data_IF_217289006522
#
_entry.id   IF_217289006522
#
_cell.length_a   1.000
_cell.length_b   1.000
_cell.length_c   1.000
_cell.angle_alpha   90.00
_cell.angle_beta   90.00
_cell.angle_gamma   90.00
#
_symmetry.space_group_name_H-M   'P 1'
#
loop_
_entity.id
_entity.type
_entity.pdbx_description
1 polymer ?
#
# COMPACT_ATOMS: atom_id res chain seq x y z
N UNK A 1 -15.72 14.26 -14.74
CA UNK A 1 -14.57 14.67 -13.23
C UNK A 1 -13.45 13.46 -13.87
N UNK A 2 -12.01 14.33 -13.55
CA UNK A 2 -11.40 13.52 -14.09
C UNK A 2 -10.76 12.77 -12.58
N UNK A 3 -10.63 11.57 -12.48
CA UNK A 3 -10.22 10.77 -10.91
C UNK A 3 -9.09 10.01 -11.47
N UNK A 4 -7.85 9.82 -10.59
CA UNK A 4 -6.66 9.28 -10.91
C UNK A 4 -7.18 7.22 -10.74
N UNK A 5 -8.33 7.21 -10.02
CA UNK A 5 -7.83 5.52 -9.75
C UNK A 5 -8.43 5.51 -8.33
N UNK A 6 -9.39 4.68 -7.66
CA UNK A 6 -9.37 4.20 -6.72
C UNK A 6 -8.02 3.49 -5.74
N UNK A 7 -7.90 3.54 -4.43
CA UNK A 7 -6.95 2.92 -3.54
C UNK A 7 -7.34 1.68 -3.68
N UNK A 8 -5.89 0.80 -3.32
CA UNK A 8 -5.99 -0.80 -2.64
C UNK A 8 -7.18 -0.20 -1.36
N UNK A 9 -7.96 -0.95 -1.79
CA UNK A 9 -8.91 -1.33 -0.17
C UNK A 9 -8.37 -2.45 0.37
N UNK A 10 -7.66 -1.93 1.48
CA UNK A 10 -6.27 -3.09 2.58
C UNK A 10 -6.00 -1.35 3.30
N UNK A 11 -5.72 -2.49 4.82
CA UNK A 11 -5.17 -3.62 5.33
C UNK A 11 -6.70 -4.07 5.69
N UNK A 12 -7.14 -5.09 5.91
CA UNK A 12 -8.24 -5.54 7.02
C UNK A 12 -7.37 -6.29 8.59
N UNK A 13 -7.90 -5.12 9.08
CA UNK A 13 -7.27 -6.16 10.48
C UNK A 13 -8.26 -6.92 10.78
N UNK A 14 -7.66 -8.63 11.17
CA UNK A 14 -8.55 -9.50 11.06
C UNK A 14 -7.88 -10.47 12.25
N UNK A 15 -8.73 -11.21 12.82
CA UNK A 15 -8.38 -12.04 13.91
C UNK A 15 -9.60 -13.21 15.00
N UNK A 16 -8.97 -13.59 15.48
CA UNK A 16 -9.89 -14.60 16.45
C UNK A 16 -9.57 -15.39 17.85
N UNK A 17 -10.35 -15.78 18.71
CA UNK A 17 -9.80 -16.18 19.84
C UNK A 17 -10.88 -16.13 20.63
N UNK A 18 -11.02 -15.76 21.64
CA UNK A 18 -12.04 -15.28 23.16
C UNK A 18 -11.90 -14.06 23.61
N UNK A 19 -12.94 -13.54 23.02
CA UNK A 19 -13.12 -11.94 23.75
C UNK A 19 -13.41 -10.73 25.19
N UNK A 20 -13.26 -10.38 25.14
CA UNK A 20 -13.06 -9.32 26.57
C UNK A 20 -14.38 -10.44 27.55
N UNK A 21 -15.83 -10.68 26.73
CA UNK A 21 -16.99 -11.26 27.31
C UNK A 21 -16.42 -12.98 27.84
N UNK A 22 -15.55 -13.25 27.11
CA UNK A 22 -15.08 -14.24 27.46
C UNK A 22 -16.11 -15.47 26.35
N UNK A 23 -16.23 -14.72 25.47
CA UNK A 23 -17.19 -15.82 24.19
C UNK A 23 -16.12 -16.06 22.99
N UNK A 24 -16.36 -16.93 21.89
CA UNK A 24 -16.15 -17.24 21.05
C UNK A 24 -16.39 -16.22 19.97
N UNK A 25 -15.13 -15.89 19.55
CA UNK A 25 -15.19 -14.19 19.09
C UNK A 25 -14.41 -14.33 17.58
N UNK A 26 -14.56 -12.96 16.34
CA UNK A 26 -13.48 -13.05 15.31
C UNK A 26 -14.03 -11.65 15.00
N UNK A 27 -12.52 -11.37 14.23
CA UNK A 27 -13.04 -9.20 13.96
C UNK A 27 -12.55 -9.17 13.09
N UNK A 28 -12.63 -8.76 12.08
CA UNK A 28 -12.86 -7.92 10.68
C UNK A 28 -12.82 -6.47 10.63
N UNK A 29 -11.58 -5.46 10.71
CA UNK A 29 -12.25 -3.75 11.10
C UNK A 29 -12.44 -2.97 9.64
N UNK A 30 -13.62 -3.07 9.87
CA UNK A 30 -13.92 -1.98 8.47
C UNK A 30 -13.34 -0.17 8.41
N UNK A 31 -12.02 0.43 8.92
CA UNK A 31 -11.17 1.35 8.92
C UNK A 31 -10.76 1.43 7.38
N UNK A 32 -11.08 0.62 6.86
CA UNK A 32 -10.43 0.53 5.20
C UNK A 32 -11.74 0.97 4.70
N UNK A 33 -12.51 1.22 4.74
CA UNK A 33 -13.24 1.93 4.08
C UNK A 33 -13.30 3.34 3.91
N UNK A 34 -12.54 3.94 4.45
CA UNK A 34 -12.19 5.39 4.15
C UNK A 34 -10.32 5.06 3.91
N UNK A 35 -10.43 4.86 2.34
CA UNK A 35 -9.11 4.71 1.94
C UNK A 35 -8.98 6.40 1.59
N UNK A 36 -7.75 6.61 0.81
CA UNK A 36 -7.11 8.05 0.42
C UNK A 36 -7.73 7.62 -0.88
N UNK A 37 -8.60 8.56 -2.28
CA UNK A 37 -8.84 8.63 -3.42
C UNK A 37 -8.36 9.52 -3.86
N UNK A 38 -8.15 9.05 -5.40
CA UNK A 38 -7.22 9.37 -6.77
C UNK A 38 -7.65 11.18 -6.72
N UNK A 39 -6.43 11.61 -6.91
CA UNK A 39 -6.50 12.70 -7.55
C UNK A 39 -7.00 13.33 -8.25
N UNK A 40 -7.81 14.46 -8.51
CA UNK A 40 -8.58 14.66 -9.57
C UNK A 40 -7.80 16.08 -10.68
N UNK A 41 -7.88 16.42 -11.64
CA UNK A 41 -6.99 17.48 -12.60
C UNK A 41 -7.17 18.75 -12.42
N UNK A 42 -7.67 18.59 -10.93
CA UNK A 42 -7.95 20.59 -10.44
C UNK A 42 -7.78 20.58 -8.84
N UNK A 43 -7.52 19.64 -8.24
CA UNK A 43 -7.36 19.38 -6.72
C UNK A 43 -6.48 17.85 -6.34
N UNK A 44 -6.42 17.89 -5.37
CA UNK A 44 -6.10 17.10 -4.24
C UNK A 44 -7.05 15.55 -4.10
N UNK A 45 -6.44 14.53 -3.96
CA UNK A 45 -7.48 13.08 -3.50
C UNK A 45 -8.34 13.41 -2.06
N UNK A 46 -9.14 13.17 -1.48
CA UNK A 46 -9.51 13.09 -0.33
C UNK A 46 -8.60 11.94 0.70
N UNK A 47 -8.27 12.98 1.90
CA UNK A 47 -7.55 11.76 2.64
C UNK A 47 -8.36 10.75 3.00
N UNK A 48 -8.45 9.75 3.83
CA UNK A 48 -9.30 8.71 4.63
C UNK A 48 -10.70 8.34 4.65
N UNK A 49 -10.98 8.61 2.80
CA UNK A 49 -12.03 9.15 2.89
C UNK A 49 -13.47 7.91 2.13
N UNK A 50 -12.99 7.13 1.48
CA UNK A 50 -14.03 5.86 0.75
C UNK A 50 -13.22 5.04 0.56
N UNK A 51 -13.81 4.32 -0.26
CA UNK A 51 -13.64 2.40 -0.61
C UNK A 51 -14.68 2.58 -2.13
N UNK A 52 -13.72 1.86 -3.04
CA UNK A 52 -15.10 1.64 -4.47
C UNK A 52 -15.89 0.97 -4.39
N UNK A 53 -15.89 -0.02 -3.18
CA UNK A 53 -17.29 -0.51 -3.69
C UNK A 53 -18.24 0.24 -2.45
N UNK A 54 -18.02 1.23 -1.78
CA UNK A 54 -19.04 2.09 -1.11
C UNK A 54 -18.10 3.79 -1.02
N UNK A 55 -18.54 4.29 -2.12
CA UNK A 55 -18.06 6.01 -1.93
C UNK A 55 -18.22 6.69 -0.38
N UNK A 56 -19.40 6.17 0.52
CA UNK A 56 -19.54 6.96 1.51
C UNK A 56 -19.16 6.60 2.61
N UNK A 57 -17.69 6.51 2.65
CA UNK A 57 -16.69 5.90 3.76
C UNK A 57 -17.05 6.44 5.30
N UNK A 58 -16.44 5.32 6.20
CA UNK A 58 -17.16 6.27 7.19
C UNK A 58 -16.12 4.96 7.95
N UNK A 59 -14.75 5.11 8.82
CA UNK A 59 -13.93 4.33 9.77
C UNK A 59 -14.44 4.05 11.08
N UNK A 60 -15.60 4.87 11.34
CA UNK A 60 -16.01 4.15 12.68
C UNK A 60 -15.61 5.12 13.98
N UNK A 61 -16.19 4.95 14.66
CA UNK A 61 -15.41 5.50 16.50
C UNK A 61 -14.82 4.52 16.89
N UNK A 62 -14.28 5.14 17.19
CA UNK A 62 -12.98 4.30 18.42
C UNK A 62 -13.60 3.48 19.44
N UNK A 63 -14.16 4.22 20.37
CA UNK A 63 -15.51 3.41 21.32
C UNK A 63 -15.82 2.50 20.63
N UNK A 64 -16.93 2.48 19.56
CA UNK A 64 -17.67 1.45 18.95
C UNK A 64 -17.00 0.27 18.85
N UNK A 65 -15.51 0.58 17.71
CA UNK A 65 -14.60 -0.57 17.67
C UNK A 65 -14.29 -1.69 18.89
N UNK A 66 -13.93 -0.87 20.03
CA UNK A 66 -13.30 -0.89 21.43
C UNK A 66 -14.34 -1.93 22.06
N UNK A 67 -15.51 -1.81 21.82
CA UNK A 67 -16.71 -2.34 21.97
C UNK A 67 -16.69 -4.03 21.52
N UNK A 68 -16.05 -3.85 20.27
CA UNK A 68 -16.36 -5.18 19.45
C UNK A 68 -15.21 -6.32 19.21
N UNK A 69 -14.05 -5.63 19.82
CA UNK A 69 -12.83 -5.57 19.40
C UNK A 69 -11.64 -6.05 20.60
N UNK A 70 -11.44 -6.92 21.28
CA UNK A 70 -10.62 -6.88 22.45
C UNK A 70 -9.03 -6.41 21.81
N UNK A 71 -8.98 -5.08 21.89
CA UNK A 71 -8.09 -4.40 21.32
C UNK A 71 -8.16 -2.63 21.41
N UNK A 72 -7.11 -2.39 22.09
CA UNK A 72 -7.24 -0.47 22.55
C UNK A 72 -6.16 0.33 21.45
N UNK A 73 -6.96 1.19 20.89
CA UNK A 73 -5.73 2.41 20.22
C UNK A 73 -5.19 2.78 20.97
N UNK A 74 -4.22 2.81 20.40
CA UNK A 74 -2.47 3.71 21.14
C UNK A 74 -2.52 4.85 20.24
N UNK A 75 -3.12 4.62 18.35
CA UNK A 75 -3.08 5.76 17.72
C UNK A 75 -4.20 5.29 16.96
N UNK A 76 -4.48 6.80 16.25
CA UNK A 76 -5.50 7.05 15.19
C UNK A 76 -4.61 8.11 13.91
N UNK A 77 -3.91 8.30 13.30
CA UNK A 77 -3.15 9.23 12.88
C UNK A 77 -3.31 9.05 11.06
N UNK A 78 -3.09 10.21 10.45
CA UNK A 78 -3.34 10.26 9.11
C UNK A 78 -1.74 9.74 8.79
N UNK A 79 -1.64 8.67 7.60
CA UNK A 79 -0.82 8.27 7.54
C UNK A 79 0.24 9.43 6.15
N UNK A 80 1.12 9.47 6.65
CA UNK A 80 2.14 10.52 5.74
C UNK A 80 2.57 9.18 4.67
N UNK A 81 2.86 10.42 3.37
CA UNK A 81 3.11 10.10 2.38
C UNK A 81 2.79 8.49 1.45
N UNK A 82 1.42 8.29 1.50
CA UNK A 82 0.48 7.17 1.29
C UNK A 82 -0.21 7.46 -0.23
N UNK A 83 -0.47 8.73 -0.42
CA UNK A 83 -0.54 9.47 -1.24
C UNK A 83 0.02 9.51 -2.66
N UNK A 84 -0.05 9.13 -3.32
CA UNK A 84 0.76 9.23 -4.74
C UNK A 84 0.92 10.56 -4.98
N UNK A 85 2.41 10.34 -5.59
CA UNK A 85 3.13 11.90 -5.50
C UNK A 85 2.34 12.31 -7.08
N UNK A 86 2.29 14.09 -6.96
CA UNK A 86 1.91 14.35 -8.27
C UNK A 86 1.78 15.95 -8.33
N UNK A 87 1.21 16.85 -9.37
CA UNK A 87 0.41 17.97 -9.09
C UNK A 87 -0.45 18.68 -8.01
N UNK A 88 -1.30 17.41 -8.19
CA UNK A 88 -2.58 17.17 -7.28
C UNK A 88 -1.40 15.75 -6.69
N UNK A 89 -1.68 15.93 -5.27
CA UNK A 89 -1.64 14.25 -4.47
C UNK A 89 -2.88 13.70 -4.55
N UNK A 90 -2.75 12.55 -4.47
CA UNK A 90 -3.89 11.32 -4.06
C UNK A 90 -4.16 12.00 -2.68
N UNK A 91 -4.86 10.95 -2.12
CA UNK A 91 -5.14 11.29 -0.85
C UNK A 91 -4.66 10.47 0.34
N UNK A 92 -3.93 10.60 1.12
CA UNK A 92 -3.11 9.89 2.16
C UNK A 92 -4.52 9.05 2.66
N UNK A 93 -4.04 7.66 3.40
CA UNK A 93 -4.73 6.95 4.37
C UNK A 93 -4.60 7.12 5.57
N UNK A 94 -4.62 6.14 6.50
CA UNK A 94 -4.22 6.46 7.51
C UNK A 94 -4.15 5.35 8.70
N UNK A 95 -3.52 5.08 9.76
CA UNK A 95 -2.67 4.44 10.52
C UNK A 95 -3.52 4.10 11.39
N UNK A 96 -3.75 2.60 12.52
CA UNK A 96 -4.22 2.89 13.51
C UNK A 96 -3.37 1.73 14.67
N UNK A 97 -2.71 1.85 15.19
CA UNK A 97 -2.04 1.16 16.35
C UNK A 97 -2.67 0.63 17.69
N UNK A 98 -2.88 -0.83 17.63
CA UNK A 98 -3.85 -1.73 18.64
C UNK A 98 -2.91 -2.42 19.20
N UNK A 99 -3.15 -2.43 20.48
CA UNK A 99 -2.90 -3.15 21.72
C UNK A 99 -3.69 -4.12 21.83
N UNK A 100 -3.52 -5.49 22.23
CA UNK A 100 -3.90 -6.23 22.43
C UNK A 100 -4.39 -6.43 23.81
N UNK A 101 -6.00 -6.35 23.94
CA UNK A 101 -6.04 -6.75 25.40
C UNK A 101 -7.77 -6.72 25.86
N UNK A 102 -7.59 -7.71 27.14
CA UNK A 102 -8.84 -8.43 27.04
C UNK A 102 -9.26 -9.64 26.67
N UNK A 103 -8.35 -10.29 25.59
CA UNK A 103 -8.37 -10.94 25.08
C UNK A 103 -7.92 -12.12 25.32
N UNK A 104 -8.41 -13.54 25.30
CA UNK A 104 -7.92 -14.86 25.45
C UNK A 104 -8.13 -15.99 24.44
N UNK A 105 -6.16 -16.73 23.94
CA UNK A 105 -6.36 -17.39 23.25
C UNK A 105 -6.63 -16.59 21.48
N UNK A 106 -5.54 -15.91 21.80
CA UNK A 106 -6.52 -14.94 20.81
C UNK A 106 -4.84 -14.88 19.26
N UNK A 107 -5.86 -14.93 18.15
CA UNK A 107 -4.62 -15.11 16.81
C UNK A 107 -5.27 -13.46 15.54
N UNK A 108 -4.03 -12.96 15.17
CA UNK A 108 -4.44 -11.87 14.72
C UNK A 108 -3.50 -12.41 13.14
N UNK A 109 -4.28 -11.52 12.03
CA UNK A 109 -3.28 -11.60 10.56
C UNK A 109 -3.12 -10.51 10.10
N UNK A 110 -2.29 -10.31 8.49
CA UNK A 110 -2.89 -9.24 8.00
C UNK A 110 -2.95 -10.14 6.53
N UNK A 111 -4.46 -8.99 5.88
CA UNK A 111 -4.38 -8.75 4.61
C UNK A 111 -4.84 -7.70 3.54
N UNK A 112 -3.34 -7.24 2.66
CA UNK A 112 -3.29 -6.33 1.98
C UNK A 112 -2.52 -6.43 1.25
N UNK A 113 -2.23 -5.43 0.42
CA UNK A 113 -1.47 -5.34 -0.86
C UNK A 113 0.09 -5.03 -0.09
N UNK A 114 0.86 -6.16 -0.63
CA UNK A 114 2.63 -5.99 -0.37
C UNK A 114 3.34 -4.82 -0.95
N UNK A 115 3.97 -6.13 -2.04
CA UNK A 115 5.28 -6.04 -2.98
C UNK A 115 4.43 -5.18 -4.38
N UNK A 116 3.64 -4.42 -4.46
CA UNK A 116 2.64 -3.99 -5.80
C UNK A 116 1.74 -3.04 -5.84
N UNK A 117 1.77 -1.88 -6.27
CA UNK A 117 0.60 -1.19 -6.23
C UNK A 117 -0.89 -1.64 -7.26
N UNK A 118 -1.74 -1.10 -6.92
CA UNK A 118 -2.80 -1.85 -8.01
C UNK A 118 -3.49 -0.69 -8.86
N UNK A 119 -2.77 0.44 -8.31
CA UNK A 119 -3.45 1.80 -8.75
C UNK A 119 -2.05 2.34 -8.98
N UNK A 120 -2.64 3.14 -10.71
CA UNK A 120 -1.36 3.97 -11.04
C UNK A 120 -1.92 5.35 -11.13
N UNK A 121 -0.42 6.46 -10.80
CA UNK A 121 -1.01 7.64 -10.92
C UNK A 121 -1.48 8.20 -12.39
N UNK A 122 -1.87 9.20 -12.69
CA UNK A 122 -2.12 10.04 -13.95
C UNK A 122 -1.47 11.13 -14.60
N UNK A 123 -1.11 11.04 -15.89
CA UNK A 123 -0.59 11.91 -16.29
C UNK A 123 0.69 12.07 -15.87
N UNK A 124 1.36 11.83 -15.31
CA UNK A 124 2.38 12.07 -15.09
C UNK A 124 3.05 12.05 -13.25
N UNK A 125 1.28 11.93 -12.64
CA UNK A 125 1.54 11.27 -11.43
C UNK A 125 1.86 9.45 -11.07
N UNK A 126 2.35 9.21 -9.74
CA UNK A 126 2.29 8.43 -9.28
C UNK A 126 1.82 7.79 -8.78
N UNK A 127 1.80 6.40 -8.54
CA UNK A 127 0.61 5.60 -7.46
C UNK A 127 0.97 5.49 -6.35
N UNK A 128 -0.30 5.53 -5.24
CA UNK A 128 -0.03 5.85 -3.69
C UNK A 128 1.13 4.76 -3.01
N UNK A 129 1.41 4.61 -1.90
CA UNK A 129 2.14 3.77 -1.17
C UNK A 129 1.91 2.31 -1.51
N UNK A 130 2.83 1.53 -1.75
CA UNK A 130 2.38 -0.09 -1.26
C UNK A 130 2.32 -0.32 0.43
N UNK A 131 1.61 -1.49 0.75
CA UNK A 131 1.75 -1.84 2.50
C UNK A 131 2.82 -1.94 2.57
N UNK A 132 3.41 -2.10 4.42
CA UNK A 132 4.23 -2.91 5.06
C UNK A 132 3.58 -3.36 6.20
N UNK A 133 4.18 -4.59 6.88
CA UNK A 133 3.81 -5.09 8.56
C UNK A 133 3.97 -4.66 9.32
N UNK A 134 3.77 -4.33 10.23
CA UNK A 134 4.23 -4.33 11.67
C UNK A 134 3.40 -4.95 12.93
N UNK A 135 4.05 -6.16 13.29
CA UNK A 135 3.68 -6.12 14.59
C UNK A 135 4.34 -6.65 15.43
N UNK A 136 4.08 -6.47 16.98
CA UNK A 136 5.69 -6.63 18.32
C UNK A 136 4.78 -7.36 19.27
N UNK A 137 5.71 -8.69 19.58
CA UNK A 137 5.50 -9.39 20.29
C UNK A 137 6.56 -9.35 21.54
N UNK A 138 5.76 -9.50 22.66
CA UNK A 138 6.73 -9.82 24.11
C UNK A 138 7.77 -7.88 24.47
N UNK A 139 6.41 -7.60 24.00
CA UNK A 139 6.87 -5.72 24.41
C UNK A 139 6.91 -5.39 25.39
N UNK A 140 6.69 -6.13 26.88
CA UNK A 140 6.88 -5.33 28.21
C UNK A 140 6.15 -4.23 28.45
N UNK A 141 4.89 -4.30 27.43
CA UNK A 141 3.75 -2.95 27.48
C UNK A 141 3.62 -2.99 29.17
N UNK A 142 3.38 -3.93 29.85
CA UNK A 142 2.57 -4.38 31.27
C UNK A 142 3.53 -3.59 32.05
N UNK A 143 5.18 -3.84 32.02
CA UNK A 143 5.76 -2.93 33.39
C UNK A 143 6.06 -1.29 32.75
N UNK A 144 6.46 -1.50 31.34
CA UNK A 144 6.54 -0.08 31.16
C UNK A 144 5.32 0.76 31.22
N UNK A 145 4.02 0.31 31.26
CA UNK A 145 2.90 1.37 31.51
C UNK A 145 3.06 1.54 33.37
N UNK A 146 3.28 -0.02 33.80
CA UNK A 146 3.35 0.45 35.56
C UNK A 146 4.03 1.64 35.97
N UNK A 147 5.41 1.58 35.43
CA UNK A 147 6.61 2.10 35.35
C UNK A 147 7.07 3.33 34.81
N UNK A 148 4.89 4.34 34.46
CA UNK A 148 5.51 5.06 33.81
C UNK A 148 7.03 5.62 32.88
N UNK A 149 6.92 4.57 32.25
CA UNK A 149 7.93 4.08 30.99
C UNK A 149 6.87 5.01 29.43
N UNK A 150 8.14 5.41 28.48
CA UNK A 150 7.61 6.03 27.38
C UNK A 150 7.05 5.18 26.67
N UNK A 151 5.74 5.10 25.78
CA UNK A 151 5.28 3.93 24.72
C UNK A 151 5.09 4.72 23.80
N UNK A 152 4.83 3.34 22.31
CA UNK A 152 4.65 3.49 21.38
C UNK A 152 3.53 4.15 21.30
N UNK A 153 3.27 5.40 20.58
CA UNK A 153 1.61 6.44 20.60
C UNK A 153 2.08 7.00 19.55
N UNK A 154 0.49 7.16 18.83
CA UNK A 154 0.47 7.66 17.62
C UNK A 154 0.45 6.91 16.11
N UNK A 155 1.26 7.21 15.49
CA UNK A 155 1.56 6.86 13.83
C UNK A 155 3.08 6.36 13.86
N UNK A 156 3.26 5.12 12.97
CA UNK A 156 3.92 5.17 12.55
C UNK A 156 5.01 6.09 11.39
N UNK A 157 5.02 7.50 11.65
CA UNK A 157 5.28 8.51 11.03
C UNK A 157 6.41 8.17 10.21
N UNK A 158 7.43 8.04 9.89
CA UNK A 158 8.37 7.30 9.09
C UNK A 158 8.82 5.87 9.56
N UNK A 159 8.77 5.08 8.60
CA UNK A 159 9.00 3.55 9.17
C UNK A 159 10.16 3.33 8.79
N UNK A 160 11.18 3.95 8.40
CA UNK A 160 12.38 4.19 8.28
C UNK A 160 13.06 4.39 9.97
N UNK A 161 12.26 5.43 10.62
CA UNK A 161 12.96 5.33 11.75
C UNK A 161 12.78 4.25 12.92
N UNK A 162 11.50 3.57 12.68
CA UNK A 162 10.86 2.64 13.21
C UNK A 162 10.79 3.00 15.18
N UNK A 163 10.46 3.49 14.95
CA UNK A 163 10.35 4.89 16.33
C UNK A 163 9.20 3.72 17.50
N UNK A 164 8.38 3.21 17.08
CA UNK A 164 7.55 2.75 18.32
C UNK A 164 8.87 1.43 18.65
N UNK A 165 9.70 0.62 18.21
CA UNK A 165 10.59 -0.28 18.52
C UNK A 165 11.83 0.62 19.63
N UNK A 166 11.73 2.19 19.60
CA UNK A 166 12.85 2.67 20.94
C UNK A 166 11.48 2.58 21.99
N UNK A 167 10.25 1.91 22.16
CA UNK A 167 9.78 2.54 23.02
C UNK A 167 8.68 0.96 23.58
N UNK A 168 9.86 0.16 23.23
CA UNK A 168 9.36 -1.47 23.81
C UNK A 168 10.55 -2.34 24.00
N UNK A 169 10.53 -3.72 24.74
CA UNK A 169 11.51 -4.00 25.49
C UNK A 169 12.68 -4.42 24.22
N UNK A 170 14.00 -4.14 24.59
CA UNK A 170 15.01 -5.04 23.30
C UNK A 170 15.00 -6.32 22.80
N UNK A 171 13.97 -7.12 23.82
CA UNK A 171 14.16 -8.57 23.65
C UNK A 171 12.32 -8.84 23.28
N UNK A 172 11.89 -7.78 22.82
CA UNK A 172 10.79 -7.87 21.79
C UNK A 172 10.56 -8.14 20.28
N UNK A 173 10.12 -9.29 20.03
CA UNK A 173 10.00 -10.06 19.01
C UNK A 173 9.12 -9.14 17.59
N UNK A 174 10.27 -8.55 16.81
CA UNK A 174 9.14 -7.42 16.03
C UNK A 174 9.36 -7.86 14.37
N UNK A 175 7.93 -8.17 13.83
CA UNK A 175 7.96 -8.23 12.27
C UNK A 175 7.86 -7.06 11.72
N UNK A 176 8.63 -6.64 10.91
CA UNK A 176 8.43 -5.17 10.09
C UNK A 176 9.08 -5.38 8.76
N UNK A 177 7.97 -6.26 7.72
CA UNK A 177 8.61 -6.35 6.10
C UNK A 177 7.02 -5.97 5.20
N UNK A 178 7.53 -6.66 4.25
CA UNK A 178 6.73 -6.17 3.03
C UNK A 178 5.58 -7.60 2.88
N UNK A 179 5.33 -8.56 3.83
CA UNK A 179 4.89 -9.52 3.89
C UNK A 179 3.35 -8.86 4.56
N UNK A 180 2.31 -8.37 3.84
CA UNK A 180 1.00 -7.84 4.17
C UNK A 180 -0.26 -9.01 3.92
N UNK A 181 0.40 -10.60 3.34
CA UNK A 181 -0.52 -10.92 3.54
C UNK A 181 -0.08 -12.29 4.83
N UNK A 182 -0.74 -12.98 5.55
CA UNK A 182 -0.12 -13.76 6.25
C UNK A 182 -1.40 -14.97 7.05
N UNK A 183 -1.02 -15.60 7.55
CA UNK A 183 -2.06 -16.74 8.59
C UNK A 183 -1.89 -16.18 9.70
N UNK A 184 -2.86 -16.66 10.73
CA UNK A 184 -3.09 -16.34 11.96
C UNK A 184 -1.43 -17.13 12.40
N UNK A 185 -1.29 -15.77 13.49
CA UNK A 185 -0.42 -15.46 14.39
C UNK A 185 -0.52 -15.59 15.81
N UNK A 186 -0.42 -16.21 16.70
CA UNK A 186 -0.81 -16.00 18.14
C UNK A 186 -0.24 -14.36 18.98
N UNK A 187 -1.13 -13.78 19.04
CA UNK A 187 -0.80 -12.81 19.78
C UNK A 187 -1.36 -12.49 21.47
N UNK A 188 -0.42 -12.22 22.75
CA UNK A 188 -1.09 -11.87 24.07
C UNK A 188 -1.24 -10.57 24.13
N UNK A 189 -2.13 -10.74 25.04
CA UNK A 189 -2.65 -9.25 25.72
C UNK A 189 -0.94 -8.29 25.94
N UNK A 190 -0.92 -7.02 25.16
CA UNK A 190 -0.15 -6.17 25.52
C UNK A 190 1.01 -6.29 24.09
N UNK A 191 0.76 -7.41 23.26
CA UNK A 191 1.43 -7.53 21.89
C UNK A 191 0.70 -6.23 20.66
N UNK A 192 1.40 -5.73 19.64
CA UNK A 192 1.04 -4.98 19.17
C UNK A 192 0.77 -4.79 17.79
N UNK A 193 -0.31 -4.22 16.66
CA UNK A 193 -0.55 -4.46 15.23
C UNK A 193 -0.57 -3.35 15.29
N UNK A 194 0.06 -3.11 13.92
CA UNK A 194 -0.42 -1.65 13.22
C UNK A 194 -1.52 -2.19 11.89
N UNK A 195 -2.41 -1.31 12.22
CA UNK A 195 -3.64 -1.42 11.24
C UNK A 195 -3.14 -0.47 9.91
N UNK A 196 -2.74 -0.58 8.58
CA UNK A 196 -2.40 0.99 7.58
C UNK A 196 -3.33 0.19 6.75
N UNK A 197 -4.42 1.49 6.56
CA UNK A 197 -4.73 1.68 5.14
C UNK A 197 -4.30 2.87 4.34
N UNK A 198 -4.75 2.27 3.09
CA UNK A 198 -3.93 2.34 1.85
C UNK A 198 -4.34 4.18 1.57
N UNK A 199 -3.45 5.15 0.85
CA UNK A 199 -3.77 5.96 0.26
C UNK A 199 -4.27 5.69 -1.74
N UNK A 200 -4.62 7.22 -2.39
CA UNK A 200 -5.01 6.87 -3.43
C UNK A 200 -3.82 7.57 -4.42
N UNK A 201 -4.22 7.41 -5.90
CA UNK A 201 -3.15 7.81 -6.68
C UNK A 201 -2.77 9.25 -6.96
N UNK A 202 -1.48 10.05 -7.77
CA UNK A 202 -1.83 10.92 -7.94
C UNK A 202 -1.96 11.75 -9.52
N UNK A 203 -1.87 12.73 -9.52
CA UNK A 203 -2.09 13.39 -11.17
C UNK A 203 -0.87 14.44 -11.46
N UNK A 204 -0.47 14.48 -12.91
CA UNK A 204 0.81 15.34 -13.18
C UNK A 204 1.94 15.60 -11.76
N UNK A 205 3.01 15.87 -12.99
CA UNK A 205 4.27 16.03 -12.75
C UNK A 205 4.33 16.48 -11.10
N UNK A 206 4.89 15.60 -10.38
CA UNK A 206 5.13 16.33 -8.95
C UNK A 206 6.06 17.82 -8.51
N UNK A 207 6.61 17.98 -9.83
CA UNK A 207 7.97 19.23 -9.70
C UNK A 207 6.85 20.60 -9.99
N UNK A 208 5.22 20.16 -10.72
CA UNK A 208 4.27 21.43 -11.08
C UNK A 208 3.57 21.46 -9.51
N UNK A 209 3.57 20.65 -8.64
CA UNK A 209 2.75 21.38 -7.30
C UNK A 209 2.98 22.42 -6.68
N UNK A 210 2.12 23.41 -6.36
CA UNK A 210 2.01 24.44 -5.61
C UNK A 210 3.14 24.22 -4.49
N UNK A 211 3.57 25.47 -4.13
CA UNK A 211 4.62 25.75 -2.69
C UNK A 211 3.73 25.60 -1.57
N UNK A 212 2.80 26.20 -1.64
CA UNK A 212 1.97 26.30 -0.56
C UNK A 212 1.51 25.22 -0.10
N UNK A 213 0.73 24.38 -0.95
CA UNK A 213 0.23 23.21 -0.88
C UNK A 213 1.41 22.30 -0.40
N UNK A 214 2.37 22.44 -0.96
CA UNK A 214 3.90 21.20 -0.27
C UNK A 214 4.11 21.94 1.38
N UNK A 215 3.77 23.40 1.44
CA UNK A 215 3.92 23.74 2.79
C UNK A 215 2.70 23.03 3.91
N UNK A 216 1.29 22.81 3.56
CA UNK A 216 0.33 22.78 3.94
C UNK A 216 0.81 21.18 4.10
N UNK A 217 1.04 20.26 3.23
CA UNK A 217 1.36 19.14 3.19
C UNK A 217 2.64 18.80 4.91
N UNK A 218 3.42 19.85 4.77
CA UNK A 218 4.57 19.43 5.59
C UNK A 218 3.98 19.69 7.05
N UNK A 219 3.36 20.80 7.21
CA UNK A 219 2.73 21.32 8.47
C UNK A 219 1.54 20.42 9.12
N UNK A 220 0.88 19.92 7.98
CA UNK A 220 -0.29 18.88 8.75
C UNK A 220 -0.12 18.05 8.61
N UNK A 221 1.42 17.32 9.12
CA UNK A 221 1.79 16.25 8.95
C UNK A 221 1.70 15.05 7.66
N UNK A 222 0.92 15.26 6.28
CA UNK A 222 0.76 14.90 5.47
C UNK A 222 2.22 14.29 4.52
N UNK A 223 3.00 15.44 4.34
CA UNK A 223 4.17 14.86 4.54
C UNK A 223 6.02 14.81 4.76
N UNK A 224 6.54 13.66 4.96
CA UNK A 224 7.74 14.00 5.22
C UNK A 224 8.79 14.48 4.69
N UNK A 225 9.54 16.07 5.69
CA UNK A 225 10.65 16.81 4.92
C UNK A 225 11.15 16.54 3.78
N UNK A 226 11.65 15.22 4.07
CA UNK A 226 12.61 14.59 2.77
C UNK A 226 12.52 14.35 1.67
N UNK A 227 10.83 14.27 1.38
CA UNK A 227 10.34 14.20 0.35
C UNK A 227 9.60 15.45 -0.78
N UNK A 228 9.59 16.42 0.35
CA UNK A 228 9.53 17.67 -0.19
C UNK A 228 10.98 18.09 -1.19
N UNK A 229 11.53 17.93 -0.97
CA UNK A 229 12.87 18.39 -1.71
C UNK A 229 13.11 17.46 -2.71
N UNK A 230 13.43 15.95 -2.15
CA UNK A 230 13.42 14.59 -3.25
C UNK A 230 12.57 14.64 -4.57
N UNK A 231 11.31 14.67 -4.27
CA UNK A 231 10.25 14.52 -5.24
C UNK A 231 9.50 15.64 -6.08
N UNK A 232 8.97 16.88 -4.92
CA UNK A 232 8.32 18.02 -5.35
C UNK A 232 9.82 19.28 -5.91
N UNK A 233 10.82 18.74 -5.36
CA UNK A 233 11.91 20.18 -5.60
C UNK A 233 11.65 20.93 -4.67
N UNK A 234 10.82 20.85 -3.81
CA UNK A 234 10.49 22.43 -3.02
C UNK A 234 11.95 22.45 -1.83
N UNK A 235 12.27 23.57 -1.68
CA UNK A 235 13.51 24.03 -0.71
C UNK A 235 12.51 24.85 0.36
N UNK A 236 12.98 24.19 1.86
CA UNK A 236 11.94 24.23 2.75
C UNK A 236 12.84 24.42 3.94
N UNK A 237 12.45 24.83 4.88
CA UNK A 237 12.59 25.18 6.02
C UNK A 237 11.98 25.65 7.31
N UNK A 238 12.10 24.99 8.43
CA UNK A 238 11.54 25.84 9.73
C UNK A 238 11.81 26.93 10.13
N UNK A 239 10.88 27.81 10.75
CA UNK A 239 11.48 29.03 11.18
C UNK A 239 11.34 28.76 12.88
N UNK A 240 11.39 29.92 13.16
CA UNK A 240 11.94 29.95 15.10
C UNK A 240 10.70 29.22 16.07
N UNK A 241 9.26 29.19 15.23
CA UNK A 241 7.55 28.34 15.90
C UNK A 241 7.57 27.01 15.29
N UNK A 242 8.78 26.52 14.35
CA UNK A 242 8.46 25.51 14.22
C UNK A 242 7.65 24.96 12.77
N UNK A 243 7.38 25.94 12.16
CA UNK A 243 6.74 26.49 10.54
C UNK A 243 7.06 26.31 9.53
N UNK A 244 6.84 25.24 8.79
CA UNK A 244 7.63 25.11 7.50
C UNK A 244 7.76 26.49 6.60
N UNK A 245 8.47 27.20 6.12
CA UNK A 245 8.17 27.80 5.38
C UNK A 245 9.51 27.35 4.03
N UNK A 246 8.69 28.26 2.63
CA UNK A 246 9.46 27.95 1.27
C UNK A 246 10.38 29.37 0.92
N UNK A 247 11.54 28.48 -0.24
CA UNK A 247 11.90 29.81 -1.13
C UNK A 247 11.95 29.61 -2.53
N UNK A 248 11.10 30.33 -2.75
CA UNK A 248 10.82 30.08 -4.20
C UNK A 248 11.68 30.56 -5.29
N UNK A 249 12.75 30.92 -5.00
CA UNK A 249 13.75 31.30 -5.52
C UNK A 249 14.73 29.91 -5.76
N UNK A 250 15.02 29.33 -4.26
CA UNK A 250 15.39 27.85 -5.13
C UNK A 250 14.69 26.88 -5.32
N UNK A 251 13.43 27.03 -4.72
CA UNK A 251 12.68 25.73 -5.45
C UNK A 251 12.86 26.04 -7.03
N UNK A 252 12.77 27.46 -7.76
CA UNK A 252 12.60 26.91 -8.91
C UNK A 252 13.92 26.98 -9.51
N UNK A 253 15.06 26.98 -8.92
CA UNK A 253 16.59 26.59 -9.27
C UNK A 253 16.74 24.91 -9.45
N UNK A 254 15.86 24.62 -8.30
CA UNK A 254 16.04 23.21 -7.91
C UNK A 254 15.09 22.02 -8.96
N UNK A 255 14.04 22.81 -8.78
CA UNK A 255 12.85 22.15 -10.19
C UNK A 255 13.63 22.30 -11.34
N UNK A 256 14.15 23.23 -11.83
CA UNK A 256 15.07 23.35 -12.89
C UNK A 256 16.34 21.89 -13.08
N UNK A 257 17.12 22.02 -11.83
CA UNK A 257 17.78 20.49 -11.84
C UNK A 257 17.36 19.56 -11.94
N UNK A 258 16.11 19.03 -10.97
CA UNK A 258 15.76 18.11 -11.72
C UNK A 258 15.42 17.90 -13.08
N UNK A 259 14.61 18.85 -13.24
CA UNK A 259 14.42 18.25 -15.16
C UNK A 259 15.71 18.41 -15.88
N UNK A 260 16.52 18.81 -16.01
CA UNK A 260 18.25 18.53 -16.41
C UNK A 260 18.43 17.30 -15.96
N UNK A 261 18.83 16.72 -14.53
CA UNK A 261 19.06 15.18 -14.05
C UNK A 261 17.74 14.27 -15.02
N UNK A 262 16.85 14.64 -14.54
CA UNK A 262 16.03 13.66 -15.51
C UNK A 262 16.21 13.33 -17.02
N UNK A 263 16.89 14.71 -18.04
CA UNK A 263 16.92 14.20 -19.12
C UNK A 263 18.15 13.70 -19.41
N UNK A 264 19.39 13.79 -18.44
CA UNK A 264 21.25 13.54 -18.23
C UNK A 264 20.95 11.79 -17.89
N UNK A 265 19.63 11.40 -17.09
CA UNK A 265 19.57 10.07 -16.50
C UNK A 265 18.59 9.15 -17.77
N UNK A 266 17.69 9.90 -18.81
CA UNK A 266 17.17 9.37 -19.60
C UNK A 266 17.73 8.88 -20.70
N UNK A 267 17.49 7.84 -21.20
CA UNK A 267 17.69 7.10 -22.56
C UNK A 267 16.26 7.12 -23.60
N UNK A 268 16.72 6.77 -24.66
CA UNK A 268 15.37 6.68 -25.49
C UNK A 268 14.96 5.71 -25.43
N UNK A 269 13.68 5.60 -25.51
CA UNK A 269 12.80 4.26 -25.33
C UNK A 269 13.28 2.98 -26.11
N UNK A 270 13.75 3.41 -27.19
CA UNK A 270 14.21 2.27 -28.22
C UNK A 270 15.35 1.38 -27.90
N UNK A 271 15.97 2.39 -27.05
CA UNK A 271 17.37 1.56 -26.37
C UNK A 271 17.17 1.19 -25.27
N UNK A 272 16.26 1.03 -24.24
CA UNK A 272 15.32 0.60 -22.91
C UNK A 272 14.77 -0.44 -23.80
N UNK A 273 14.83 -0.30 -24.61
CA UNK A 273 13.46 -1.73 -25.20
C UNK A 273 13.98 -3.00 -25.86
N UNK A 274 15.53 -2.69 -26.10
CA UNK A 274 15.98 -3.60 -26.44
C UNK A 274 16.80 -3.98 -25.86
N UNK A 275 17.62 -3.41 -24.42
CA UNK A 275 18.18 -3.90 -23.35
C UNK A 275 16.92 -4.71 -22.56
N UNK A 276 15.55 -4.49 -22.26
CA UNK A 276 14.53 -5.32 -22.13
C UNK A 276 14.00 -6.71 -22.74
N UNK A 277 14.11 -6.60 -24.25
CA UNK A 277 13.63 -7.48 -24.89
C UNK A 277 15.28 -8.71 -25.05
N UNK A 278 16.47 -8.04 -24.49
CA UNK A 278 17.08 -9.03 -24.57
C UNK A 278 17.20 -9.68 -23.17
N UNK A 279 16.89 -9.45 -21.90
CA UNK A 279 16.13 -9.99 -21.14
C UNK A 279 14.97 -11.06 -20.73
N UNK A 280 14.13 -10.54 -21.75
CA UNK A 280 12.78 -11.39 -22.26
C UNK A 280 13.56 -12.61 -23.24
N UNK A 281 14.66 -12.50 -23.97
CA UNK A 281 14.59 -13.69 -25.11
C UNK A 281 15.42 -14.37 -23.90
N UNK A 282 16.01 -13.71 -22.86
CA UNK A 282 17.25 -15.11 -22.06
C UNK A 282 16.37 -15.60 -20.67
N UNK A 283 14.90 -15.34 -20.92
CA UNK A 283 13.75 -15.26 -20.02
C UNK A 283 14.26 -14.84 -18.58
N UNK A 284 15.16 -13.72 -18.73
CA UNK A 284 15.43 -13.02 -17.08
C UNK A 284 14.16 -12.48 -16.72
N UNK A 285 13.66 -12.64 -15.40
CA UNK A 285 12.79 -12.53 -14.74
C UNK A 285 12.41 -13.28 -13.78
N UNK A 286 11.91 -12.47 -12.69
CA UNK A 286 11.19 -13.69 -11.35
C UNK A 286 10.16 -14.66 -11.56
N UNK A 287 10.53 -15.68 -10.75
CA UNK A 287 9.22 -16.59 -10.96
C UNK A 287 8.00 -16.28 -11.43
N UNK A 288 7.73 -14.93 -10.07
CA UNK A 288 6.15 -14.81 -10.24
C UNK A 288 5.97 -14.00 -11.60
N UNK A 289 6.94 -13.03 -12.11
CA UNK A 289 6.71 -12.25 -13.71
C UNK A 289 7.06 -13.46 -14.81
N UNK A 290 6.96 -14.60 -14.60
CA UNK A 290 7.28 -15.61 -15.66
C UNK A 290 5.97 -16.43 -15.60
N UNK A 291 5.46 -16.64 -14.23
CA UNK A 291 4.60 -17.56 -14.30
C UNK A 291 2.80 -16.57 -14.49
N UNK A 292 3.43 -15.22 -14.01
CA UNK A 292 1.86 -14.44 -14.96
C UNK A 292 1.99 -14.38 -16.28
N UNK A 293 3.52 -14.19 -17.16
CA UNK A 293 3.08 -13.96 -17.98
C UNK A 293 2.68 -15.51 -19.11
N UNK A 294 3.46 -16.58 -18.55
CA UNK A 294 3.21 -17.96 -18.93
C UNK A 294 1.56 -18.54 -19.21
N UNK A 295 0.55 -17.43 -17.86
CA UNK A 295 -0.96 -18.62 -17.34
C UNK A 295 -1.68 -17.23 -18.22
N UNK A 296 -1.37 -15.70 -18.50
CA UNK A 296 -1.58 -15.16 -19.87
C UNK A 296 -1.69 -15.46 -21.00
N UNK A 297 -0.71 -15.84 -21.44
CA UNK A 297 -0.59 -16.63 -22.77
C UNK A 297 -0.98 -17.69 -22.79
N UNK A 298 -0.89 -18.62 -22.03
CA UNK A 298 -2.33 -19.92 -22.00
C UNK A 298 -3.76 -19.50 -22.33
N UNK A 299 -4.05 -18.19 -21.45
CA UNK A 299 -5.35 -18.19 -21.64
C UNK A 299 -6.00 -16.89 -22.68
N UNK A 300 -4.54 -15.96 -23.32
CA UNK A 300 -4.92 -15.28 -24.44
C UNK A 300 -3.99 -15.67 -25.74
N UNK A 301 -4.41 -16.19 -26.66
CA UNK A 301 -3.63 -16.63 -28.04
C UNK A 301 -3.26 -14.97 -28.62
N UNK A 302 -4.01 -14.08 -28.33
CA UNK A 302 -4.07 -13.12 -28.89
C UNK A 302 -3.04 -11.87 -28.09
N UNK A 303 -3.00 -12.09 -26.27
CA UNK A 303 -2.22 -11.34 -25.76
C UNK A 303 -0.68 -12.27 -25.99
N UNK A 304 -0.33 -13.05 -26.72
CA UNK A 304 0.85 -13.41 -27.03
C UNK A 304 1.45 -13.13 -27.91
N UNK A 305 0.70 -13.18 -29.16
CA UNK A 305 0.70 -12.48 -30.40
C UNK A 305 1.13 -11.06 -30.09
N UNK A 306 0.72 -10.05 -29.42
CA UNK A 306 0.67 -8.71 -29.50
C UNK A 306 2.01 -8.63 -28.55
N UNK A 307 1.94 -9.25 -27.37
CA UNK A 307 3.06 -9.54 -26.84
C UNK A 307 4.64 -9.66 -27.68
N UNK A 308 4.59 -10.82 -28.63
CA UNK A 308 5.43 -11.28 -29.61
C UNK A 308 5.80 -10.09 -30.41
N UNK A 309 4.97 -9.53 -31.04
CA UNK A 309 4.54 -8.62 -32.09
C UNK A 309 5.67 -6.99 -31.38
N UNK A 310 5.49 -6.88 -30.55
CA UNK A 310 5.51 -5.60 -29.63
C UNK A 310 7.16 -5.57 -29.57
N UNK A 311 7.90 -6.51 -28.64
CA UNK A 311 9.13 -6.98 -28.20
C UNK A 311 9.71 -7.70 -29.54
N UNK A 312 9.14 -8.27 -30.27
CA UNK A 312 10.23 -8.57 -31.88
C UNK A 312 10.50 -9.40 -31.53
N UNK A 313 9.86 -10.77 -31.11
CA UNK A 313 10.27 -11.87 -30.26
C UNK A 313 9.97 -13.35 -31.85
N UNK A 314 11.35 -14.01 -31.47
CA UNK A 314 11.06 -15.44 -32.80
C UNK A 314 9.63 -15.89 -32.26
N UNK A 315 9.13 -16.38 -33.42
CA UNK A 315 7.89 -17.31 -32.98
C UNK A 315 7.90 -18.40 -32.35
N UNK A 316 9.59 -19.28 -32.53
CA UNK A 316 9.67 -19.88 -31.60
C UNK A 316 10.15 -19.76 -30.03
N UNK A 317 10.15 -18.44 -29.59
CA UNK A 317 10.26 -18.10 -28.34
C UNK A 317 8.65 -18.04 -27.01
N UNK A 318 9.25 -18.67 -26.31
CA UNK A 318 7.87 -19.31 -25.84
C UNK A 318 8.33 -19.19 -24.18
N UNK A 319 7.44 -19.08 -23.06
CA UNK A 319 7.38 -19.51 -21.56
C UNK A 319 6.32 -20.13 -21.17
N UNK A 320 6.98 -21.27 -20.71
CA UNK A 320 5.68 -22.43 -20.58
C UNK A 320 5.35 -22.53 -18.89
N UNK A 321 4.72 -22.33 -18.26
CA UNK A 321 4.05 -22.79 -16.88
C UNK A 321 4.93 -23.88 -16.25
N UNK A 322 5.04 -25.09 -17.32
CA UNK A 322 5.58 -26.57 -16.54
C UNK A 322 6.90 -26.14 -16.27
N UNK A 323 7.68 -24.80 -17.18
CA UNK A 323 9.08 -25.09 -17.22
C UNK A 323 9.68 -24.18 -15.69
N UNK A 324 8.29 -23.77 -15.20
CA UNK A 324 9.36 -22.65 -14.01
C UNK A 324 9.37 -23.40 -12.89
N UNK A 325 9.27 -24.94 -12.10
CA UNK A 325 9.33 -25.36 -11.29
C UNK A 325 8.50 -24.51 -10.31
N UNK A 326 7.21 -24.30 -10.13
CA UNK A 326 6.56 -24.16 -9.38
C UNK A 326 5.04 -25.01 -9.73
N UNK A 327 4.34 -25.28 -8.40
CA UNK A 327 3.10 -26.41 -8.41
C UNK A 327 2.04 -25.64 -9.95
N UNK A 328 1.33 -25.93 -10.63
CA UNK A 328 0.42 -25.82 -11.77
C UNK A 328 -0.49 -26.45 -11.42
N UNK A 329 -1.07 -26.47 -10.40
CA UNK A 329 -2.46 -27.09 -10.27
C UNK A 329 -3.55 -26.63 -10.85
N UNK A 330 -4.46 -27.31 -11.18
CA UNK A 330 -6.09 -26.86 -11.88
C UNK A 330 -5.15 -25.76 -13.59
N UNK A 331 -3.95 -26.24 -13.83
CA UNK A 331 -3.74 -25.21 -15.18
C UNK A 331 -4.52 -26.33 -16.38
N UNK A 332 -4.63 -26.91 -16.34
CA UNK A 332 -5.43 -28.32 -17.58
C UNK A 332 -6.72 -28.68 -17.08
N UNK A 333 -6.36 -29.69 -15.95
CA UNK A 333 -8.09 -30.25 -15.73
C UNK A 333 -8.54 -29.59 -14.71
N UNK A 334 -10.14 -28.66 -15.01
CA UNK A 334 -11.02 -28.00 -14.67
C UNK A 334 -12.64 -28.83 -14.74
N UNK A 335 -13.22 -28.33 -13.93
CA UNK A 335 -14.67 -29.02 -13.96
C UNK A 335 -15.43 -27.68 -13.14
N UNK A 336 -16.17 -26.97 -14.30
CA UNK A 336 -16.68 -25.92 -14.19
C UNK A 336 -18.27 -26.19 -13.51
N UNK A 337 -19.43 -25.64 -12.72
CA UNK A 337 -19.97 -25.83 -12.25
C UNK A 337 -21.27 -26.54 -12.65
N UNK A 338 -20.93 -25.69 -14.46
CA UNK A 338 -22.38 -26.03 -15.19
C UNK A 338 -22.24 -27.42 -15.59
N UNK A 339 -21.43 -28.62 -15.12
CA UNK A 339 -21.00 -30.05 -15.55
C UNK A 339 -22.18 -30.66 -14.65
N UNK A 340 -22.65 -30.00 -13.64
CA UNK A 340 -22.88 -30.68 -12.76
C UNK A 340 -24.33 -30.92 -12.71
N UNK A 341 -25.09 -31.94 -12.32
CA UNK A 341 -26.95 -32.04 -12.49
C UNK A 341 -27.51 -31.05 -11.91
N UNK A 342 -28.61 -30.64 -12.81
CA UNK A 342 -29.36 -29.75 -11.99
C UNK A 342 -28.47 -28.02 -12.39
N UNK A 343 -27.81 -27.84 -12.55
CA UNK A 343 -27.44 -26.30 -12.37
C UNK A 343 -27.53 -26.19 -14.06
N UNK A 344 -28.06 -24.94 -13.71
CA UNK A 344 -28.27 -23.71 -15.41
C UNK A 344 -27.31 -22.20 -14.07
N UNK A 345 -26.60 -21.76 -15.25
CA UNK A 345 -25.98 -21.07 -15.01
C UNK A 345 -26.16 -19.55 -15.69
N UNK A 346 -26.67 -18.06 -15.47
CA UNK A 346 -27.16 -17.00 -16.38
C UNK A 346 -25.48 -17.03 -16.98
N UNK A 347 -25.14 -16.71 -18.04
CA UNK A 347 -24.17 -15.23 -18.78
C UNK A 347 -25.01 -14.42 -18.60
N UNK A 348 -23.45 -13.55 -18.80
CA UNK A 348 -24.10 -12.14 -18.35
C UNK A 348 -22.63 -11.46 -19.10
N UNK A 349 -21.97 -11.67 -19.72
CA UNK A 349 -20.29 -11.43 -20.36
C UNK A 349 -20.18 -12.12 -21.62
N UNK A 350 -19.83 -11.61 -22.14
CA UNK A 350 -19.01 -12.24 -23.40
C UNK A 350 -18.12 -13.35 -23.31
N UNK A 351 -17.82 -14.51 -23.33
CA UNK A 351 -17.04 -15.61 -22.60
C UNK A 351 -16.39 -16.29 -24.42
N UNK A 352 -15.13 -15.53 -25.15
CA UNK A 352 -14.85 -16.21 -26.56
C UNK A 352 -13.49 -16.22 -26.03
#
# INVERSE_FOLDING_TARGET
EVNSGNANTSNWLQGGGINQDGEIHAVNSFETSSCGTGACAIKDGLNHAAAIWNPEGDMGDVEIWEMAEPLLYLGRNVKANTGGYGKYRGGNGFETLRMVWGAHDWTMFFMGNGYMNSDWGMMGGYPAASGYRFEAHNTDLKNRIKNNASLPLGGDFNPTDRDYEKHISHASQVKRDKQCITTENCFDNYDLYLNYIKGGPGFGDPIERDLNAILEDLNSKQLLPEYAYKVYGAVVSQNKDGVWVGDEAKTKARRKEILENRKARSIPVKEWMEQERNAILEKEASKQVKHMYATSFDLSPKFLNDFKTFWNLPKSWSVKEDELGVFTYGSKYRMDLSKLPDVRTVLLVDEK
#
